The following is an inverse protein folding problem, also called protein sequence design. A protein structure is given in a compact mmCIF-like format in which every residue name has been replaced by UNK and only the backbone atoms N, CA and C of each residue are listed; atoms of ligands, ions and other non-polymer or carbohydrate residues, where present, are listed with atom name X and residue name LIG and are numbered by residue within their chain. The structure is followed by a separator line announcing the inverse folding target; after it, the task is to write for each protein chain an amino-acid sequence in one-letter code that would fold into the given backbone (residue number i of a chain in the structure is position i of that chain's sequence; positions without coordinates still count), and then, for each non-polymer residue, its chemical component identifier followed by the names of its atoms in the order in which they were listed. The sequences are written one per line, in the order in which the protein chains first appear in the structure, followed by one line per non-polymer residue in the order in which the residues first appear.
data_IF_703245872304
#
_entry.id   IF_703245872304
#
_cell.length_a   1.000
_cell.length_b   1.000
_cell.length_c   1.000
_cell.angle_alpha   90.00
_cell.angle_beta   90.00
_cell.angle_gamma   90.00
#
_symmetry.space_group_name_H-M   'P 1'
#
loop_
_entity.id
_entity.type
_entity.pdbx_description
1 polymer ?
#
# COMPACT_ATOMS: atom_id res chain seq x y z
N UNK A 1 -19.49 -21.77 -20.77
CA UNK A 1 -18.69 -21.54 -18.94
C UNK A 1 -18.51 -19.81 -19.23
N UNK A 2 -19.47 -19.12 -19.11
CA UNK A 2 -19.12 -17.29 -19.50
C UNK A 2 -17.73 -16.87 -18.55
N UNK A 3 -17.18 -16.48 -19.20
CA UNK A 3 -16.02 -15.67 -18.74
C UNK A 3 -16.54 -14.31 -17.89
N UNK A 4 -16.90 -14.10 -17.00
CA UNK A 4 -17.47 -13.22 -16.70
C UNK A 4 -15.51 -12.33 -16.41
N UNK A 5 -15.49 -11.19 -17.62
CA UNK A 5 -14.91 -10.20 -17.37
C UNK A 5 -15.01 -9.44 -16.04
N UNK A 6 -14.29 -9.72 -14.61
CA UNK A 6 -15.19 -8.03 -13.83
C UNK A 6 -13.80 -7.21 -14.97
N UNK A 7 -14.21 -6.36 -15.24
CA UNK A 7 -13.71 -4.81 -15.65
C UNK A 7 -13.69 -4.41 -13.77
N UNK A 8 -12.98 -4.35 -13.14
CA UNK A 8 -12.41 -3.60 -12.22
C UNK A 8 -11.70 -2.31 -12.58
N UNK A 9 -12.76 -1.14 -12.08
CA UNK A 9 -13.04 0.34 -12.34
C UNK A 9 -11.83 0.49 -11.56
N UNK A 10 -10.66 0.78 -12.01
CA UNK A 10 -9.33 1.48 -11.27
C UNK A 10 -9.84 2.73 -10.97
N UNK A 11 -10.24 3.10 -9.97
CA UNK A 11 -10.85 4.42 -9.30
C UNK A 11 -8.82 5.22 -8.61
N UNK A 12 -8.54 5.61 -9.93
CA UNK A 12 -6.95 6.36 -9.80
C UNK A 12 -7.51 7.53 -8.35
N UNK A 13 -6.87 7.55 -6.96
CA UNK A 13 -6.97 8.84 -5.94
C UNK A 13 -5.53 9.00 -5.60
N UNK A 14 -5.26 10.09 -6.18
CA UNK A 14 -4.16 10.98 -5.94
C UNK A 14 -4.14 11.47 -4.27
N UNK A 15 -3.07 10.51 -3.85
CA UNK A 15 -2.77 11.19 -2.25
C UNK A 15 -1.47 11.85 -1.96
N UNK A 16 -1.22 12.91 -1.13
CA UNK A 16 -0.35 13.55 -1.07
C UNK A 16 0.87 12.79 -0.32
N UNK A 17 2.56 13.15 -0.16
CA UNK A 17 3.29 12.43 0.69
C UNK A 17 3.01 12.45 1.91
N UNK A 18 2.70 13.83 2.46
CA UNK A 18 2.31 13.89 3.67
C UNK A 18 0.82 13.48 4.50
N UNK A 19 -0.04 13.21 3.61
CA UNK A 19 -1.32 12.14 4.18
C UNK A 19 -0.45 10.74 3.62
N UNK A 20 -0.28 10.41 3.02
CA UNK A 20 0.16 9.07 3.46
C UNK A 20 0.64 8.84 4.24
N UNK A 21 1.98 9.88 5.18
CA UNK A 21 2.76 9.67 6.27
C UNK A 21 1.64 9.36 7.48
N UNK A 22 0.53 10.81 7.09
CA UNK A 22 -0.11 10.65 8.46
C UNK A 22 -1.17 9.13 8.25
N UNK A 23 -1.36 8.99 7.46
CA UNK A 23 -2.15 7.42 7.26
C UNK A 23 -1.28 6.15 8.00
N UNK A 24 0.11 6.02 7.02
CA UNK A 24 0.79 5.23 7.82
C UNK A 24 1.08 5.33 9.79
N UNK A 25 1.04 6.23 10.22
CA UNK A 25 0.84 6.79 11.60
C UNK A 25 -0.48 6.33 12.23
N UNK A 26 -1.58 6.66 11.83
CA UNK A 26 -2.68 6.05 12.16
C UNK A 26 -2.54 4.25 11.88
N UNK A 27 -2.19 3.62 10.89
CA UNK A 27 -1.90 2.41 10.11
C UNK A 27 -3.10 1.67 10.94
N UNK A 28 -2.54 1.30 11.79
CA UNK A 28 -2.81 0.61 13.27
C UNK A 28 -4.65 0.63 13.47
N UNK A 29 -4.97 1.91 14.23
CA UNK A 29 -6.25 2.44 14.33
C UNK A 29 -7.00 2.12 13.50
N UNK A 30 -6.76 2.61 12.08
CA UNK A 30 -7.80 2.52 10.86
C UNK A 30 -8.10 1.58 10.60
N UNK A 31 -6.85 0.37 10.69
CA UNK A 31 -6.96 -1.01 10.45
C UNK A 31 -7.74 -1.85 11.70
N UNK A 32 -7.75 -1.69 13.02
CA UNK A 32 -8.45 -2.08 13.99
C UNK A 32 -10.22 -1.70 14.33
N UNK A 33 -10.08 -0.33 13.34
CA UNK A 33 -11.49 0.19 13.19
C UNK A 33 -12.29 -0.25 11.96
N UNK A 34 -11.74 -0.70 11.10
CA UNK A 34 -12.10 -0.81 9.76
C UNK A 34 -13.14 -2.45 9.80
N UNK A 35 -13.39 -2.27 8.57
CA UNK A 35 -14.40 -3.46 8.38
C UNK A 35 -13.37 -4.84 7.95
N UNK A 36 -13.61 -6.03 7.49
CA UNK A 36 -12.93 -7.13 6.73
C UNK A 36 -12.69 -6.99 5.58
N UNK A 37 -13.59 -6.56 4.64
CA UNK A 37 -13.23 -6.00 3.23
C UNK A 37 -12.51 -5.06 3.65
N UNK A 38 -12.14 -3.87 4.18
CA UNK A 38 -11.19 -3.03 4.39
C UNK A 38 -9.95 -3.34 4.69
N UNK A 39 -9.79 -4.27 5.73
CA UNK A 39 -9.22 -4.87 6.38
C UNK A 39 -8.21 -5.90 4.82
N UNK A 40 -9.14 -5.83 4.29
CA UNK A 40 -8.13 -7.76 3.08
C UNK A 40 -8.05 -5.92 2.18
N UNK A 41 -8.45 -5.03 1.75
CA UNK A 41 -7.66 -4.01 0.97
C UNK A 41 -6.38 -3.56 1.01
N UNK A 42 -6.11 -2.79 2.47
CA UNK A 42 -5.37 -3.01 3.27
C UNK A 42 -4.02 -3.31 2.95
N UNK A 43 -4.38 -5.24 3.61
CA UNK A 43 -3.64 -5.94 3.45
C UNK A 43 -3.22 -6.14 2.22
N UNK A 44 -3.76 -6.14 1.16
CA UNK A 44 -3.71 -6.24 -0.51
C UNK A 44 -2.71 -5.01 -0.75
N UNK A 45 -2.79 -3.63 -0.22
CA UNK A 45 -2.02 -2.61 -0.92
C UNK A 45 -0.40 -2.90 0.21
N UNK A 46 -0.67 -2.92 1.20
CA UNK A 46 0.88 -3.04 1.81
C UNK A 46 1.65 -4.36 1.17
N UNK A 47 1.22 -5.28 0.98
CA UNK A 47 1.33 -6.56 0.56
C UNK A 47 1.13 -6.74 -1.23
N UNK A 48 1.21 -5.71 -1.58
CA UNK A 48 1.18 -5.85 -2.98
C UNK A 48 2.36 -6.32 -4.36
N UNK A 49 3.65 -5.75 -3.15
CA UNK A 49 4.78 -6.39 -3.95
C UNK A 49 5.34 -7.33 -2.69
N UNK A 50 4.63 -8.34 -2.25
CA UNK A 50 5.20 -9.09 -1.67
C UNK A 50 5.45 -10.71 -2.48
N UNK A 51 6.49 -11.09 -2.31
CA UNK A 51 7.35 -12.48 -3.27
C UNK A 51 7.60 -13.26 -2.72
N UNK A 52 6.96 -14.80 -2.97
CA UNK A 52 7.70 -16.08 -2.38
C UNK A 52 8.80 -16.40 -2.81
N UNK A 53 10.21 -16.44 -2.42
CA UNK A 53 11.37 -16.91 -2.99
C UNK A 53 11.96 -18.71 -2.22
N UNK A 54 11.05 -19.39 -2.44
CA UNK A 54 11.05 -20.87 -1.94
C UNK A 54 10.32 -20.57 -0.44
N UNK A 55 10.91 -20.83 0.65
CA UNK A 55 10.21 -20.68 1.62
C UNK A 55 10.56 -19.45 2.48
N UNK A 56 11.23 -18.26 1.68
CA UNK A 56 11.16 -16.93 1.84
C UNK A 56 10.26 -15.84 1.57
N UNK A 57 9.59 -15.57 2.68
CA UNK A 57 8.89 -14.07 2.06
C UNK A 57 9.47 -12.56 1.90
N UNK A 58 9.37 -12.37 0.85
CA UNK A 58 10.05 -11.42 0.61
C UNK A 58 9.17 -10.04 0.59
N UNK A 59 9.48 -8.72 1.06
CA UNK A 59 8.69 -7.37 0.54
C UNK A 59 9.32 -6.37 0.46
N UNK A 60 9.48 -5.70 -0.65
CA UNK A 60 10.31 -4.93 -0.71
C UNK A 60 9.21 -3.42 -0.94
N UNK A 61 10.15 -2.28 -0.28
CA UNK A 61 9.13 -0.73 -0.03
C UNK A 61 8.72 -0.87 -1.72
N UNK A 62 7.18 -0.32 -1.46
CA UNK A 62 6.79 -0.02 -2.20
C UNK A 62 7.30 0.76 -3.66
N UNK A 63 6.85 1.11 -4.63
CA UNK A 63 7.53 2.45 -5.47
C UNK A 63 6.90 3.46 -4.69
N UNK A 64 5.36 3.73 -4.43
CA UNK A 64 5.68 5.05 -3.77
C UNK A 64 5.38 5.42 -2.56
N UNK A 65 6.55 4.77 -1.79
CA UNK A 65 7.41 5.14 -0.76
C UNK A 65 8.26 4.89 -1.10
N UNK A 66 8.85 4.65 -2.27
CA UNK A 66 10.49 4.50 -2.15
C UNK A 66 10.89 6.29 -2.70
N UNK A 67 10.02 7.20 -2.93
CA UNK A 67 10.08 8.26 -3.40
C UNK A 67 10.45 9.05 -2.24
N UNK A 68 9.38 8.68 -0.96
CA UNK A 68 9.54 9.48 0.01
C UNK A 68 10.83 9.29 0.82
N UNK A 69 11.22 7.97 0.84
CA UNK A 69 12.78 7.62 1.21
C UNK A 69 13.34 8.56 0.35
N UNK A 70 13.77 8.58 -0.95
CA UNK A 70 14.72 9.46 -0.94
C UNK A 70 14.60 10.88 -0.91
N UNK A 71 13.70 11.63 -1.04
CA UNK A 71 13.15 12.74 -0.18
C UNK A 71 13.40 13.27 1.11
N UNK A 72 14.07 12.02 1.72
CA UNK A 72 14.71 12.34 3.41
C UNK A 72 15.92 12.40 3.77
N UNK A 73 16.54 12.57 2.63
CA UNK A 73 17.99 12.17 2.01
C UNK A 73 18.52 13.52 1.70
N UNK A 74 17.98 14.23 1.73
CA UNK A 74 18.04 15.84 1.31
C UNK A 74 18.64 16.55 2.27
N UNK A 75 20.04 16.88 2.77
CA UNK A 75 20.10 17.85 3.49
C UNK A 75 19.35 19.32 3.40
N UNK A 76 19.11 19.91 4.55
CA UNK A 76 18.07 20.83 4.24
C UNK A 76 19.69 22.08 3.84
N UNK A 77 19.06 22.92 3.13
CA UNK A 77 19.88 23.57 2.34
C UNK A 77 19.20 24.84 3.12
#
# INVERSE_FOLDING_TARGET
MRCVSISMEMKTVFITAETALDLAQGAKEIFMSSKLKEKQQLLNFVFSNLKLDGKKLLVTLGESFSTLLAVSHQPEI
#
